data_IF_537220546337
#
_entry.id   IF_537220546337
#
_cell.length_a   1.000
_cell.length_b   1.000
_cell.length_c   1.000
_cell.angle_alpha   90.00
_cell.angle_beta   90.00
_cell.angle_gamma   90.00
#
_symmetry.space_group_name_H-M   'P 1'
#
loop_
_entity.id
_entity.type
_entity.pdbx_description
1 polymer ?
#
# COMPACT_ATOMS: atom_id res chain seq x y z
N UNK A 1 2.39 5.98 -10.43
CA UNK A 1 1.63 4.55 -10.63
C UNK A 1 1.07 4.39 -8.88
N UNK A 2 -0.38 3.16 -8.66
CA UNK A 2 -0.74 3.17 -7.33
C UNK A 2 -1.08 1.94 -7.31
N UNK A 3 -0.61 1.71 -6.24
CA UNK A 3 -0.47 -0.03 -5.70
C UNK A 3 -1.29 -0.27 -4.16
N UNK A 4 -2.58 -1.06 -4.68
CA UNK A 4 -3.16 -1.33 -3.52
C UNK A 4 -2.54 -3.10 -3.16
N UNK A 5 -2.60 -3.01 -1.66
CA UNK A 5 -2.09 -3.94 -1.21
C UNK A 5 -2.98 -4.24 0.45
N UNK A 6 -2.87 -5.59 0.98
CA UNK A 6 -3.11 -5.28 1.75
C UNK A 6 -2.15 -6.12 2.85
N UNK A 7 -1.71 -6.04 4.16
CA UNK A 7 -0.90 -6.31 4.86
C UNK A 7 -0.64 -7.49 5.37
N UNK A 8 -1.51 -8.39 5.76
CA UNK A 8 -1.14 -9.85 5.41
C UNK A 8 -1.24 -10.80 4.56
N UNK A 9 -1.57 -10.27 3.49
CA UNK A 9 -2.06 -10.81 2.44
C UNK A 9 0.02 -11.46 1.37
N UNK A 10 0.28 -12.38 1.17
CA UNK A 10 1.10 -13.28 0.73
C UNK A 10 2.00 -12.43 -0.62
N UNK A 11 0.84 -12.70 -1.02
CA UNK A 11 1.42 -11.47 -2.38
C UNK A 11 1.28 -10.52 -2.55
N UNK A 12 0.81 -9.80 -1.65
CA UNK A 12 0.82 -8.23 -1.88
C UNK A 12 2.52 -8.29 -0.84
N UNK A 13 2.92 -9.37 0.00
CA UNK A 13 4.51 -9.09 0.74
C UNK A 13 5.62 -9.49 -0.65
N UNK A 14 4.87 -10.69 -1.57
CA UNK A 14 5.98 -11.30 -2.91
C UNK A 14 6.10 -9.99 -3.57
N UNK A 15 4.98 -8.87 -3.73
CA UNK A 15 4.93 -7.71 -4.60
C UNK A 15 6.01 -7.18 -4.19
N UNK A 16 5.62 -6.40 -2.73
CA UNK A 16 6.69 -5.94 -2.44
C UNK A 16 8.24 -6.39 -2.16
N UNK A 17 8.36 -7.20 -1.85
CA UNK A 17 9.63 -7.59 -1.53
C UNK A 17 10.54 -8.39 -2.85
N UNK A 18 9.41 -8.56 -3.97
CA UNK A 18 10.40 -9.19 -4.89
C UNK A 18 10.03 -8.52 -6.41
N UNK A 19 9.36 -7.30 -6.22
CA UNK A 19 8.93 -6.97 -7.16
C UNK A 19 9.58 -5.55 -7.18
N UNK A 20 9.17 -5.03 -6.57
CA UNK A 20 9.59 -3.61 -5.91
C UNK A 20 10.53 -3.39 -5.32
N UNK A 21 10.63 -3.48 -4.01
CA UNK A 21 11.52 -3.63 -3.22
C UNK A 21 13.28 -3.43 -4.03
N UNK A 22 13.33 -4.57 -4.72
CA UNK A 22 15.06 -4.75 -5.68
C UNK A 22 14.91 -3.81 -6.72
N UNK A 23 13.72 -3.03 -7.39
CA UNK A 23 14.56 -2.28 -8.17
C UNK A 23 13.63 -1.02 -8.04
N UNK A 24 13.29 -0.49 -6.21
CA UNK A 24 12.89 0.90 -6.52
C UNK A 24 13.76 1.94 -6.18
N UNK A 25 15.39 1.61 -6.24
CA UNK A 25 16.42 2.61 -6.44
C UNK A 25 16.39 3.28 -7.70
N UNK A 26 16.59 2.66 -8.62
CA UNK A 26 17.10 2.14 -10.16
C UNK A 26 15.87 3.07 -10.50
N UNK A 27 14.14 3.29 -10.00
CA UNK A 27 13.28 3.97 -10.61
C UNK A 27 12.54 5.52 -9.64
N UNK A 28 13.01 5.34 -8.53
CA UNK A 28 12.22 5.84 -7.46
C UNK A 28 12.85 7.63 -8.23
N UNK A 29 13.46 7.57 -8.84
CA UNK A 29 13.47 9.24 -9.48
C UNK A 29 12.64 9.72 -10.57
N UNK A 30 11.93 8.30 -10.98
CA UNK A 30 11.12 8.59 -12.37
C UNK A 30 10.05 8.20 -12.41
N UNK A 31 9.67 7.32 -10.90
CA UNK A 31 7.74 7.18 -10.55
C UNK A 31 7.46 7.36 -9.39
N UNK A 32 6.38 7.85 -9.42
CA UNK A 32 5.51 8.16 -8.28
C UNK A 32 4.68 7.30 -7.69
N UNK A 33 4.76 6.64 -6.50
CA UNK A 33 4.37 5.58 -6.12
C UNK A 33 3.33 6.04 -5.23
N UNK A 34 1.92 5.57 -4.97
CA UNK A 34 0.77 5.90 -4.29
C UNK A 34 0.30 4.64 -3.69
N UNK A 35 0.49 4.38 -2.34
CA UNK A 35 0.11 3.35 -1.86
C UNK A 35 -1.30 3.23 -1.34
N UNK A 36 -2.24 2.25 -1.67
CA UNK A 36 -3.56 2.08 -0.85
C UNK A 36 -3.12 0.68 -0.45
N UNK A 37 -3.75 1.00 1.41
CA UNK A 37 -3.86 -0.18 1.98
C UNK A 37 -5.30 -0.26 1.88
N UNK A 38 -5.52 -1.61 3.00
CA UNK A 38 -7.17 -2.14 3.53
C UNK A 38 -7.93 -2.21 1.89
N UNK A 39 -7.00 -3.33 0.81
CA UNK A 39 -7.72 -2.40 -0.31
C UNK A 39 -8.75 -3.47 -0.43
N UNK A 40 -9.25 -4.74 0.11
CA UNK A 40 -10.13 -5.54 -0.20
C UNK A 40 -10.92 -5.38 1.24
N UNK A 41 -10.51 -4.29 2.29
CA UNK A 41 -11.34 -4.54 3.54
C UNK A 41 -12.84 -3.88 3.21
N UNK A 42 -14.09 -4.32 4.29
CA UNK A 42 -15.21 -3.88 3.92
C UNK A 42 -15.06 -3.31 5.82
N UNK A 43 -15.98 -1.82 4.96
CA UNK A 43 -15.96 -0.84 6.62
C UNK A 43 -17.39 0.05 6.41
N UNK A 44 -18.14 0.08 7.55
CA UNK A 44 -19.22 0.77 7.71
C UNK A 44 -18.96 1.38 8.84
N UNK A 45 -20.00 2.29 9.30
CA UNK A 45 -20.06 3.30 10.59
C UNK A 45 -20.92 2.30 11.57
N UNK A 46 -21.62 1.42 11.96
CA UNK A 46 -22.32 1.30 13.30
C UNK A 46 -23.24 2.41 13.20
N UNK A 47 -24.88 2.32 14.09
CA UNK A 47 -25.31 3.43 14.59
C UNK A 47 -25.26 3.91 15.77
N UNK A 48 -24.07 3.76 16.53
CA UNK A 48 -23.39 4.67 17.26
C UNK A 48 -22.04 5.04 16.75
N UNK A 49 -22.03 5.37 15.44
CA UNK A 49 -20.97 5.94 14.99
C UNK A 49 -19.59 5.86 15.25
N UNK A 50 -19.66 4.64 15.81
CA UNK A 50 -17.83 3.75 15.72
C UNK A 50 -17.71 3.06 13.68
N UNK A 51 -16.69 2.88 13.53
CA UNK A 51 -16.46 2.49 12.45
C UNK A 51 -16.16 0.82 12.47
N UNK A 52 -17.13 -0.12 12.17
CA UNK A 52 -16.48 -1.55 11.69
C UNK A 52 -15.96 -2.02 10.95
N UNK A 53 -14.48 -2.57 10.52
CA UNK A 53 -13.76 -2.81 9.72
C UNK A 53 -13.61 -4.78 9.46
N UNK A 54 -13.86 -4.98 8.50
CA UNK A 54 -13.45 -6.36 8.33
C UNK A 54 -12.57 -6.24 7.44
N UNK A 55 -11.37 -7.19 7.56
CA UNK A 55 -10.47 -7.36 6.59
C UNK A 55 -9.92 -8.87 6.53
N UNK A 56 -9.46 -9.22 5.27
CA UNK A 56 -9.85 -10.96 4.63
C UNK A 56 -8.42 -11.18 5.76
N UNK A 57 -7.89 -11.16 6.70
CA UNK A 57 -7.04 -12.10 7.66
C UNK A 57 -7.02 -11.11 8.39
N UNK A 58 -8.12 -10.89 9.11
CA UNK A 58 -9.24 -10.59 10.21
C UNK A 58 -8.29 -9.40 10.92
N UNK A 59 -8.78 -9.00 12.57
CA UNK A 59 -8.30 -8.04 13.21
C UNK A 59 -6.29 -7.79 12.76
N UNK A 60 -5.28 -8.81 12.78
CA UNK A 60 -4.30 -8.48 12.59
C UNK A 60 -3.67 -7.64 11.24
N UNK A 61 -4.80 -7.73 10.39
CA UNK A 61 -4.44 -7.33 8.85
C UNK A 61 -4.79 -5.73 9.12
N UNK A 62 -6.48 -5.83 9.60
CA UNK A 62 -6.83 -3.90 10.07
C UNK A 62 -5.91 -3.77 10.70
N UNK A 63 -5.68 -3.98 12.02
CA UNK A 63 -4.30 -3.03 13.09
C UNK A 63 -3.31 -2.57 12.22
N UNK A 64 -2.51 -3.22 11.11
CA UNK A 64 -1.38 -2.86 10.23
C UNK A 64 -1.95 -2.51 9.40
N UNK A 65 -2.56 -2.02 8.09
CA UNK A 65 -3.36 -1.42 7.37
C UNK A 65 -3.45 -0.30 7.87
N UNK A 66 -4.24 -0.09 9.13
CA UNK A 66 -4.56 1.46 9.50
C UNK A 66 -3.25 1.84 10.13
N UNK A 67 -2.56 1.30 10.45
CA UNK A 67 -0.91 1.98 10.87
C UNK A 67 -0.78 2.61 9.80
N UNK A 68 -0.49 1.40 8.70
CA UNK A 68 0.25 1.97 7.58
C UNK A 68 -0.37 2.66 7.04
N UNK A 69 -1.99 3.03 6.92
CA UNK A 69 -2.28 4.41 6.28
C UNK A 69 -2.33 5.08 7.20
N UNK A 70 -2.07 5.24 8.58
CA UNK A 70 -1.62 6.89 9.37
C UNK A 70 -0.43 7.20 9.07
N UNK A 71 0.01 6.66 8.90
CA UNK A 71 1.92 6.54 8.94
C UNK A 71 1.83 7.47 7.41
N UNK A 72 1.42 6.70 6.69
CA UNK A 72 1.22 7.49 5.09
C UNK A 72 1.20 8.97 4.81
N UNK A 73 -0.54 9.14 5.96
CA UNK A 73 -0.48 10.15 6.09
C UNK A 73 0.33 11.22 7.10
N UNK A 74 0.71 10.70 7.82
CA UNK A 74 1.73 11.78 8.56
C UNK A 74 2.52 12.11 7.56
N UNK A 75 3.31 11.21 7.16
CA UNK A 75 4.23 11.62 6.41
C UNK A 75 4.21 11.82 4.47
N UNK A 76 2.86 12.06 4.55
CA UNK A 76 2.67 12.42 3.18
C UNK A 76 3.48 13.80 2.18
N UNK A 77 4.35 14.68 2.94
CA UNK A 77 5.11 15.42 2.32
C UNK A 77 6.43 14.78 2.01
N UNK A 78 6.62 13.91 2.69
CA UNK A 78 8.16 12.77 2.30
C UNK A 78 8.02 11.59 1.58
N UNK A 79 7.37 11.74 0.09
CA UNK A 79 7.29 9.93 -0.89
C UNK A 79 7.94 9.03 -0.85
N UNK A 80 9.45 9.72 -0.46
CA UNK A 80 10.50 8.72 -0.39
C UNK A 80 10.20 7.98 1.03
N UNK A 81 10.14 8.70 1.58
CA UNK A 81 9.78 8.34 3.27
C UNK A 81 8.73 7.28 3.47
N UNK A 82 7.57 7.70 3.08
CA UNK A 82 6.35 6.39 2.98
C UNK A 82 6.74 4.99 2.07
N UNK A 83 7.45 5.07 1.01
CA UNK A 83 8.11 3.83 0.95
C UNK A 83 9.04 2.84 1.64
N UNK A 84 9.97 3.73 2.12
CA UNK A 84 10.46 2.87 3.41
C UNK A 84 9.95 2.23 4.51
N UNK A 85 8.41 3.00 4.78
CA UNK A 85 7.71 2.53 5.54
C UNK A 85 6.67 1.35 5.16
N UNK A 86 5.85 1.19 4.12
CA UNK A 86 5.65 0.00 3.53
C UNK A 86 6.88 -0.76 2.98
N UNK A 87 8.07 -0.76 2.93
CA UNK A 87 8.69 -1.95 2.65
C UNK A 87 9.14 -2.40 3.57
N UNK A 88 9.48 -1.56 4.79
CA UNK A 88 10.28 -2.44 6.51
C UNK A 88 8.69 -3.14 7.17
N UNK A 89 7.64 -2.36 7.04
CA UNK A 89 6.54 -3.34 7.35
C UNK A 89 5.92 -4.33 6.71
N UNK A 90 5.94 -4.44 5.43
CA UNK A 90 5.64 -5.73 4.49
C UNK A 90 7.00 -6.09 4.26
N UNK A 91 8.17 -6.63 4.55
CA UNK A 91 8.90 -7.52 4.87
C UNK A 91 9.08 -8.07 6.27
N UNK A 92 8.72 -7.81 7.25
CA UNK A 92 8.99 -8.82 8.53
C UNK A 92 7.39 -9.56 8.90
N UNK A 93 7.60 -10.72 9.54
CA UNK A 93 6.93 -11.30 10.03
C UNK A 93 6.15 -11.04 11.66
N UNK A 94 7.66 -10.04 12.10
CA UNK A 94 7.49 -9.67 13.14
C UNK A 94 7.22 -8.25 13.42
N UNK A 95 6.11 -7.71 14.41
CA UNK A 95 5.01 -6.72 14.25
C UNK A 95 5.84 -5.46 13.80
N UNK A 96 5.36 -4.60 13.37
CA UNK A 96 5.60 -3.15 13.45
C UNK A 96 6.48 -2.38 13.91
N UNK A 97 6.36 -2.64 15.41
CA UNK A 97 7.37 -2.12 16.15
C UNK A 97 8.65 -1.75 15.99
N UNK A 98 9.07 -3.02 15.45
CA UNK A 98 10.71 -2.79 14.84
C UNK A 98 11.17 -1.26 14.18
N UNK A 99 9.92 -1.29 13.16
CA UNK A 99 10.12 -0.28 11.93
C UNK A 99 9.68 0.82 12.42
N UNK A 100 8.97 1.32 13.11
CA UNK A 100 8.61 2.62 14.15
C UNK A 100 10.28 2.92 14.81
N UNK A 101 10.90 1.74 15.35
CA UNK A 101 12.52 2.34 15.73
C UNK A 101 13.33 2.65 14.60
N UNK A 102 13.49 1.44 13.74
CA UNK A 102 14.03 1.62 12.62
C UNK A 102 14.14 2.95 11.74
N UNK A 103 12.78 3.05 11.47
CA UNK A 103 12.56 4.56 10.58
C UNK A 103 12.46 5.48 11.55
N UNK A 104 12.64 5.54 13.17
CA UNK A 104 12.36 6.75 14.09
C UNK A 104 10.82 7.55 14.09
N UNK A 105 9.85 6.58 13.63
CA UNK A 105 8.65 7.17 13.71
C UNK A 105 8.19 7.42 14.81
N UNK A 106 7.08 9.09 14.16
CA UNK A 106 6.65 9.42 15.83
C UNK A 106 4.80 8.82 15.86
N UNK A 107 5.23 7.84 16.66
CA UNK A 107 4.70 7.27 17.38
C UNK A 107 3.41 7.43 17.63
N UNK A 108 3.24 8.63 18.44
CA UNK A 108 2.54 9.42 19.22
C UNK A 108 1.25 10.13 17.89
N UNK A 109 1.94 10.60 17.29
CA UNK A 109 1.01 11.02 16.07
C UNK A 109 0.49 10.04 15.08
N UNK A 110 0.86 8.70 15.10
CA UNK A 110 0.26 7.55 14.53
C UNK A 110 -0.74 7.17 15.46
N UNK A 111 -0.23 6.85 16.40
CA UNK A 111 -1.75 6.62 17.39
C UNK A 111 -2.70 7.69 17.44
N UNK A 112 -2.72 8.63 18.03
CA UNK A 112 -3.63 9.40 17.55
C UNK A 112 -4.36 10.02 16.39
N UNK A 113 -3.69 9.55 14.74
CA UNK A 113 -4.29 9.01 13.75
C UNK A 113 -5.26 7.85 13.78
N UNK A 114 -4.47 6.73 14.78
CA UNK A 114 -5.18 5.61 14.42
C UNK A 114 -6.82 5.38 15.15
N UNK A 115 -6.32 5.81 16.61
CA UNK A 115 -7.62 5.72 17.43
C UNK A 115 -8.92 7.32 17.47
N UNK A 116 -8.55 7.77 16.16
CA UNK A 116 -8.90 9.21 15.64
C UNK A 116 -10.03 9.10 14.97
N UNK A 117 -10.91 10.18 14.72
CA UNK A 117 -11.60 10.35 13.41
C UNK A 117 -10.54 10.41 11.93
N UNK A 118 -9.72 10.73 11.98
CA UNK A 118 -8.71 10.80 10.73
C UNK A 118 -8.14 9.00 10.18
N UNK A 119 -8.38 8.16 11.55
CA UNK A 119 -7.94 7.22 11.07
C UNK A 119 -9.38 6.05 10.53
N UNK A 120 -10.74 6.80 10.99
CA UNK A 120 -11.92 6.03 10.07
C UNK A 120 -12.23 6.95 9.11
N UNK A 121 -11.47 8.43 8.56
CA UNK A 121 -11.69 8.60 7.02
C UNK A 121 -10.64 8.05 6.38
N UNK A 122 -9.43 7.99 6.33
CA UNK A 122 -8.54 7.03 5.58
C UNK A 122 -8.84 5.76 5.68
N UNK A 123 -9.20 4.75 6.31
CA UNK A 123 -10.16 3.51 6.36
C UNK A 123 -11.63 3.85 5.24
N UNK A 124 -12.08 4.37 5.10
CA UNK A 124 -13.73 3.94 4.32
C UNK A 124 -12.94 5.00 3.01
N UNK A 125 -11.78 6.09 3.35
CA UNK A 125 -11.15 6.48 1.93
C UNK A 125 -10.61 5.57 0.97
N UNK A 126 -10.00 4.51 1.66
CA UNK A 126 -8.79 3.47 1.07
C UNK A 126 -9.96 2.70 0.63
N UNK A 127 -11.43 2.31 0.90
CA UNK A 127 -12.19 1.67 0.36
C UNK A 127 -12.56 1.37 -0.86
N UNK A 128 -12.82 3.27 -0.78
CA UNK A 128 -13.83 3.74 -2.07
C UNK A 128 -12.51 4.03 -3.22
N UNK A 129 -11.55 4.46 -2.89
CA UNK A 129 -10.90 4.18 -4.01
C UNK A 129 -9.99 3.21 -4.28
N UNK A 130 -10.05 1.80 -3.69
CA UNK A 130 -10.23 0.42 -4.22
C UNK A 130 -11.09 -0.07 -5.06
N UNK A 131 -12.38 0.08 -4.23
CA UNK A 131 -13.58 -0.45 -4.93
C UNK A 131 -13.26 -0.77 -6.85
N UNK A 132 -13.57 0.54 -7.36
CA UNK A 132 -13.03 -0.16 -8.60
C UNK A 132 -12.42 -0.87 -9.35
N UNK A 133 -11.00 -0.73 -8.71
CA UNK A 133 -9.63 -1.79 -8.99
C UNK A 133 -9.47 -2.95 -8.65
N UNK A 134 -10.34 -3.37 -7.46
CA UNK A 134 -10.73 -4.64 -7.09
C UNK A 134 -11.97 -5.57 -7.61
N UNK A 135 -13.10 -4.99 -8.14
CA UNK A 135 -14.04 -5.30 -9.21
C UNK A 135 -13.13 -5.72 -10.06
N UNK A 136 -12.76 -5.20 -10.78
CA UNK A 136 -11.66 -5.22 -12.41
C UNK A 136 -10.33 -6.60 -12.18
N UNK A 137 -9.82 -6.32 -11.06
CA UNK A 137 -8.66 -6.57 -11.20
C UNK A 137 -9.07 -8.16 -10.16
N UNK A 138 -9.54 -8.31 -9.04
CA UNK A 138 -9.92 -9.54 -8.87
C UNK A 138 -9.01 -9.83 -7.77
N UNK A 139 -8.42 -8.73 -6.86
CA UNK A 139 -7.57 -9.22 -6.06
C UNK A 139 -6.65 -8.33 -5.73
N UNK A 140 -5.74 -8.57 -4.39
CA UNK A 140 -4.18 -7.53 -4.10
C UNK A 140 -3.20 -8.63 -4.26
N UNK A 141 -2.01 -8.35 -4.43
CA UNK A 141 -1.68 -6.79 -5.15
C UNK A 141 -2.30 -6.68 -6.30
N UNK A 142 -2.98 -5.28 -5.79
CA UNK A 142 -3.23 -4.80 -7.72
C UNK A 142 -2.47 -3.36 -8.09
N UNK A 143 -1.53 -2.83 -9.22
CA UNK A 143 -1.05 -2.07 -9.70
C UNK A 143 -1.79 -1.53 -10.66
N UNK A 144 -1.93 -0.27 -10.75
CA UNK A 144 -2.70 0.55 -12.01
C UNK A 144 -1.39 1.39 -12.40
N UNK A 145 -1.34 2.13 -13.49
CA UNK A 145 -0.14 3.53 -14.11
C UNK A 145 -1.34 4.36 -14.36
N UNK A 146 -1.50 5.76 -13.98
CA UNK A 146 -1.68 7.11 -14.26
C UNK A 146 -3.25 7.07 -14.47
N UNK A 147 -3.51 6.48 -13.31
CA UNK A 147 -5.31 5.95 -13.01
C UNK A 147 -6.03 5.30 -13.84
N UNK A 148 -5.42 4.19 -15.13
CA UNK A 148 -5.69 3.35 -15.94
C UNK A 148 -6.04 2.32 -15.25
N UNK A 149 -6.96 1.45 -15.17
CA UNK A 149 -7.10 -0.19 -14.87
C UNK A 149 -6.76 -0.28 -16.36
N UNK A 150 -6.08 -0.84 -16.81
CA UNK A 150 -5.69 -1.97 -17.82
C UNK A 150 -4.86 -3.35 -17.18
N UNK A 151 -5.83 -4.03 -17.09
CA UNK A 151 -5.64 -5.76 -16.66
C UNK A 151 -5.02 -6.68 -17.35
N UNK A 152 -4.27 -6.38 -18.30
CA UNK A 152 -3.19 -6.70 -19.36
C UNK A 152 -1.68 -6.26 -18.47
N UNK A 153 -2.18 -5.09 -18.62
CA UNK A 153 -0.81 -4.53 -17.84
C UNK A 153 -0.61 -4.81 -16.05
N UNK A 154 -1.67 -4.59 -15.67
CA UNK A 154 -1.76 -5.35 -13.53
C UNK A 154 -0.96 -6.25 -13.88
N UNK A 155 -1.55 -7.41 -14.48
CA UNK A 155 -1.43 -9.19 -14.14
C UNK A 155 0.20 -8.82 -14.66
N UNK A 156 0.77 -8.36 -15.69
CA UNK A 156 2.26 -8.60 -15.38
C UNK A 156 3.04 -7.67 -14.45
N UNK A 157 2.34 -6.28 -14.67
CA UNK A 157 3.09 -5.95 -13.31
C UNK A 157 3.58 -6.74 -12.02
N UNK A 158 2.64 -7.75 -11.49
CA UNK A 158 2.71 -8.26 -10.43
C UNK A 158 3.74 -9.25 -10.57
N UNK A 159 4.36 -9.84 -11.51
CA UNK A 159 5.43 -10.58 -11.68
C UNK A 159 6.80 -10.10 -12.68
N UNK A 160 6.57 -9.06 -13.45
CA UNK A 160 7.56 -8.51 -13.91
C UNK A 160 7.53 -6.93 -14.18
N UNK A 161 7.14 -6.35 -12.87
CA UNK A 161 7.04 -4.80 -12.56
C UNK A 161 8.16 -4.08 -13.22
N UNK A 162 9.89 -4.78 -13.30
CA UNK A 162 11.04 -4.15 -14.34
C UNK A 162 10.59 -3.81 -15.88
N UNK A 163 10.15 -4.89 -16.16
CA UNK A 163 9.51 -4.55 -17.65
C UNK A 163 8.37 -3.78 -17.81
N UNK A 164 7.68 -3.91 -17.02
CA UNK A 164 6.11 -2.77 -17.80
C UNK A 164 6.88 -1.46 -17.18
N UNK A 165 7.62 -1.24 -16.05
CA UNK A 165 7.94 0.57 -15.81
C UNK A 165 9.21 0.70 -17.02
N UNK A 166 9.92 -0.12 -17.60
CA UNK A 166 10.74 0.19 -18.41
C UNK A 166 10.34 0.63 -19.94
N UNK A 167 9.18 -0.38 -20.17
CA UNK A 167 7.97 -0.40 -21.34
C UNK A 167 7.44 1.13 -21.10
N UNK A 168 6.91 1.33 -20.10
CA UNK A 168 5.91 2.87 -19.70
C UNK A 168 6.73 3.82 -19.72
N UNK A 169 7.85 3.45 -19.00
CA UNK A 169 8.96 4.71 -19.19
C UNK A 169 9.72 4.77 -20.51
N UNK A 170 9.35 4.26 -21.78
CA UNK A 170 10.43 4.34 -22.32
C UNK A 170 11.21 3.94 -22.44
N UNK A 171 12.36 2.97 -21.65
CA UNK A 171 13.84 3.18 -20.94
C UNK A 171 14.03 1.60 -22.10
N UNK A 172 15.01 1.70 -22.80
CA UNK A 172 15.80 0.53 -23.65
C UNK A 172 15.55 -0.55 -22.41
N UNK A 173 15.33 -1.81 -23.06
CA UNK A 173 15.89 -2.87 -22.13
C UNK A 173 16.90 -3.13 -21.84
N UNK A 174 18.23 -3.10 -22.67
CA UNK A 174 19.44 -3.31 -22.06
C UNK A 174 19.85 -1.64 -21.07
N UNK A 175 19.41 -0.96 -20.84
CA UNK A 175 19.81 -0.30 -19.51
C UNK A 175 19.41 -0.92 -18.47
N UNK A 176 20.66 -1.31 -17.25
CA UNK A 176 20.73 -1.65 -16.40
C UNK A 176 19.69 -1.53 -15.15
#
# INVERSE_FOLDING_TARGET
>A
MTVFIESRCVYSKNFINDQLLPIYDNFKDLIHINFITFALSESHIKDDGQLETKCYHGKPECTLDLFQTCSLFIYRNDTKFQHKIIFCTMRSKRFYKACIKELNLDIERIENCTQGETGKYLTLWSQKESAAVIKELNGVPAVIFNGVIDTVVADRAITQLKRVLKTKLHIPKDVK
#
